data_IF_917060602823
#
_entry.id   IF_917060602823
#
_cell.length_a   1.000
_cell.length_b   1.000
_cell.length_c   1.000
_cell.angle_alpha   90.00
_cell.angle_beta   90.00
_cell.angle_gamma   90.00
#
_symmetry.space_group_name_H-M   'P 1'
#
loop_
_entity.id
_entity.type
_entity.pdbx_description
1 polymer ?
#
# COMPACT_ATOMS: atom_id res chain seq x y z
N UNK A 1 -32.74 -6.54 3.45
CA UNK A 1 -31.83 -7.79 2.31
C UNK A 1 -31.96 -7.70 1.18
N UNK A 2 -32.91 -6.46 0.35
CA UNK A 2 -33.25 -6.68 -1.21
C UNK A 2 -31.86 -5.55 -1.82
N UNK A 3 -30.65 -4.93 -1.11
CA UNK A 3 -29.84 -3.84 -1.45
C UNK A 3 -28.35 -4.69 -1.82
N UNK A 4 -28.07 -5.69 -0.99
CA UNK A 4 -26.97 -6.56 -1.34
C UNK A 4 -27.29 -7.90 -2.36
N UNK A 5 -28.06 -8.70 -3.06
CA UNK A 5 -28.54 -9.04 -3.67
C UNK A 5 -28.45 -8.25 -5.37
N UNK A 6 -28.64 -7.45 -5.51
CA UNK A 6 -28.66 -6.65 -6.27
C UNK A 6 -26.74 -5.99 -6.87
N UNK A 7 -26.09 -6.17 -5.84
CA UNK A 7 -24.64 -6.02 -6.18
C UNK A 7 -24.22 -7.33 -6.74
N UNK A 8 -24.80 -8.18 -6.64
CA UNK A 8 -24.43 -9.70 -6.63
C UNK A 8 -24.64 -9.64 -8.51
N UNK A 9 -25.61 -9.33 -8.43
CA UNK A 9 -25.87 -9.76 -10.48
C UNK A 9 -25.25 -8.73 -10.91
N UNK A 10 -24.46 -7.63 -10.78
CA UNK A 10 -23.83 -6.71 -11.56
C UNK A 10 -22.36 -7.60 -12.45
N UNK A 11 -22.43 -7.13 -13.11
CA UNK A 11 -20.91 -8.20 -14.17
C UNK A 11 -19.83 -7.53 -13.44
N UNK A 12 -20.06 -6.31 -13.29
CA UNK A 12 -18.17 -5.49 -13.05
C UNK A 12 -18.51 -5.55 -11.21
N UNK A 13 -19.04 -5.91 -10.72
CA UNK A 13 -18.81 -6.28 -8.97
C UNK A 13 -17.94 -7.45 -9.23
N UNK A 14 -18.15 -8.06 -9.92
CA UNK A 14 -18.09 -9.40 -10.25
C UNK A 14 -16.50 -9.85 -10.49
N UNK A 15 -15.97 -8.91 -11.95
CA UNK A 15 -14.50 -8.90 -11.38
C UNK A 15 -13.99 -7.98 -10.87
N UNK A 16 -14.70 -6.88 -10.03
CA UNK A 16 -13.82 -6.20 -9.19
C UNK A 16 -13.79 -7.14 -8.06
N UNK A 17 -14.52 -8.25 -7.44
CA UNK A 17 -14.24 -9.47 -6.69
C UNK A 17 -13.13 -10.38 -7.05
N UNK A 18 -12.93 -10.83 -7.97
CA UNK A 18 -12.08 -11.93 -8.61
C UNK A 18 -10.59 -11.01 -8.54
N UNK A 19 -10.78 -10.22 -8.97
CA UNK A 19 -9.01 -8.52 -9.55
C UNK A 19 -8.99 -9.00 -7.75
N UNK A 20 -9.91 -8.17 -7.04
CA UNK A 20 -9.71 -7.71 -5.44
C UNK A 20 -9.47 -8.58 -4.48
N UNK A 21 -10.01 -9.54 -4.45
CA UNK A 21 -10.45 -11.36 -3.81
C UNK A 21 -11.27 -9.99 -2.26
N UNK A 22 -11.97 -8.69 -2.29
CA UNK A 22 -12.78 -8.41 -1.69
C UNK A 22 -14.41 -8.98 -2.08
N UNK A 23 -15.27 -9.68 -0.98
CA UNK A 23 -16.45 -9.77 -0.76
C UNK A 23 -17.28 -8.71 -1.66
N UNK A 24 -18.25 -9.15 -2.22
CA UNK A 24 -19.03 -7.76 -2.46
C UNK A 24 -20.41 -7.14 -1.43
N UNK A 25 -19.62 -7.53 -0.33
CA UNK A 25 -20.32 -6.63 0.47
C UNK A 25 -19.18 -5.58 1.41
N UNK A 26 -17.65 -6.06 1.14
CA UNK A 26 -16.68 -4.74 1.04
C UNK A 26 -16.63 -4.58 0.26
N UNK A 27 -16.80 -4.79 -0.94
CA UNK A 27 -16.70 -3.51 -1.90
C UNK A 27 -18.09 -2.25 -2.00
N UNK A 28 -19.20 -3.00 -1.03
CA UNK A 28 -20.37 -2.22 -1.43
C UNK A 28 -19.64 -1.43 -0.10
N UNK A 29 -19.19 -1.44 0.71
CA UNK A 29 -18.42 -0.57 1.95
C UNK A 29 -17.18 -0.01 1.26
N UNK A 30 -16.63 -0.33 0.77
CA UNK A 30 -15.56 0.18 0.32
C UNK A 30 -15.99 1.55 -1.10
N UNK A 31 -17.17 1.32 -1.61
CA UNK A 31 -17.61 2.59 -2.76
C UNK A 31 -18.35 3.43 -1.88
N UNK A 32 -18.87 3.17 -0.52
CA UNK A 32 -19.54 4.19 -0.05
C UNK A 32 -18.50 5.14 0.43
N UNK A 33 -17.13 4.68 1.28
CA UNK A 33 -16.05 5.36 1.59
C UNK A 33 -15.46 5.95 0.35
N UNK A 34 -15.24 5.33 -0.40
CA UNK A 34 -15.11 6.00 -2.04
C UNK A 34 -15.86 7.42 -2.15
N UNK A 35 -17.29 7.72 -2.77
CA UNK A 35 -18.01 8.14 -2.51
C UNK A 35 -17.69 9.19 -1.81
N UNK A 36 -17.90 9.03 -0.10
CA UNK A 36 -17.99 10.10 0.79
C UNK A 36 -16.40 10.60 0.74
N UNK A 37 -15.36 10.33 0.32
CA UNK A 37 -14.03 10.76 0.24
C UNK A 37 -13.65 12.10 -0.93
N UNK A 38 -14.27 11.15 -2.61
CA UNK A 38 -14.56 12.00 -3.50
C UNK A 38 -15.65 12.95 -3.70
N UNK A 39 -16.74 12.83 -2.48
CA UNK A 39 -17.58 14.23 -2.44
C UNK A 39 -18.37 13.61 -3.69
N UNK A 40 -18.72 12.53 -3.93
CA UNK A 40 -19.95 11.64 -4.79
C UNK A 40 -19.16 11.86 -5.67
N UNK A 41 -18.11 12.15 -6.20
CA UNK A 41 -17.21 12.05 -7.74
C UNK A 41 -17.44 10.89 -8.26
N UNK A 42 -17.04 11.19 -9.42
CA UNK A 42 -16.00 9.79 -9.97
C UNK A 42 -14.73 8.99 -9.89
N UNK A 43 -13.87 10.12 -9.40
CA UNK A 43 -12.57 9.85 -9.00
C UNK A 43 -11.78 10.72 -7.83
N UNK A 44 -11.21 10.12 -7.62
CA UNK A 44 -10.49 10.63 -5.97
C UNK A 44 -8.87 10.81 -6.40
N UNK A 45 -8.98 12.16 -5.47
CA UNK A 45 -7.87 12.90 -5.46
C UNK A 45 -6.36 13.28 -4.37
N UNK A 46 -5.43 13.41 -4.35
CA UNK A 46 -4.95 13.22 -3.06
C UNK A 46 -5.32 14.70 -1.83
N UNK A 47 -5.69 15.29 -2.30
CA UNK A 47 -6.36 16.39 -1.48
C UNK A 47 -7.69 15.69 -1.01
N UNK A 48 -8.73 14.77 -1.27
CA UNK A 48 -9.27 14.39 -0.94
C UNK A 48 -8.92 12.74 0.26
N UNK A 49 -7.87 12.29 0.31
CA UNK A 49 -7.24 11.51 1.38
C UNK A 49 -6.70 12.37 2.09
N UNK A 50 -6.01 13.28 2.03
CA UNK A 50 -5.69 14.24 2.95
C UNK A 50 -6.42 14.54 3.99
N UNK A 51 -7.78 14.54 3.65
CA UNK A 51 -9.04 15.01 4.54
C UNK A 51 -9.32 13.59 6.04
N UNK A 52 -8.73 12.56 5.58
CA UNK A 52 -9.00 11.03 6.26
C UNK A 52 -8.17 11.32 7.65
N UNK A 53 -8.95 11.57 8.92
CA UNK A 53 -8.34 11.94 10.19
C UNK A 53 -6.85 10.90 10.91
N UNK A 54 -7.27 9.89 10.74
CA UNK A 54 -6.35 8.67 10.93
C UNK A 54 -4.89 8.27 10.49
N UNK A 55 -5.02 8.97 8.83
CA UNK A 55 -3.84 9.38 7.94
C UNK A 55 -3.10 10.58 8.47
N UNK A 56 -3.91 11.63 8.69
CA UNK A 56 -3.09 12.80 9.37
C UNK A 56 -2.02 12.84 11.00
N UNK A 57 -2.23 11.34 11.60
CA UNK A 57 -1.75 10.93 12.39
C UNK A 57 -0.49 9.95 11.98
N UNK A 58 -0.91 9.22 10.77
CA UNK A 58 0.41 8.32 10.31
C UNK A 58 1.58 8.79 9.45
N UNK A 59 3.01 8.73 10.25
CA UNK A 59 4.21 9.45 10.15
C UNK A 59 4.76 9.46 8.45
N UNK A 60 4.07 8.08 8.00
CA UNK A 60 4.33 7.74 6.53
C UNK A 60 3.51 8.56 5.47
N UNK A 61 2.68 9.22 5.97
CA UNK A 61 1.16 9.57 5.50
C UNK A 61 1.64 9.90 3.60
N UNK A 62 2.69 10.61 3.43
CA UNK A 62 2.63 11.11 2.44
C UNK A 62 2.54 10.38 1.81
N UNK A 63 3.96 8.86 1.88
CA UNK A 63 4.35 7.72 0.93
C UNK A 63 3.04 6.76 0.69
N UNK A 64 1.91 6.86 1.80
CA UNK A 64 0.96 5.97 1.93
C UNK A 64 -0.20 6.56 0.64
N UNK A 65 -0.10 8.25 0.68
CA UNK A 65 -1.09 8.67 -0.57
C UNK A 65 -0.67 8.44 -1.59
N UNK A 66 0.96 9.13 -1.62
CA UNK A 66 1.44 8.56 -3.04
C UNK A 66 1.23 7.35 -3.77
N UNK A 67 1.25 6.39 -2.73
CA UNK A 67 1.11 5.05 -3.09
C UNK A 67 0.26 4.62 -3.76
N UNK A 68 -1.51 5.43 -3.72
CA UNK A 68 -2.26 5.22 -4.34
C UNK A 68 -2.64 5.60 -5.35
N UNK A 69 -1.51 6.57 -6.00
CA UNK A 69 -1.53 7.36 -7.39
C UNK A 69 -0.39 7.01 -8.32
N UNK A 70 0.16 5.71 -7.62
CA UNK A 70 1.47 5.30 -8.55
C UNK A 70 0.86 4.13 -9.50
N UNK A 71 0.46 4.41 -10.92
CA UNK A 71 0.49 3.57 -11.79
C UNK A 71 0.80 2.32 -11.87
N UNK A 72 2.81 1.58 -11.11
CA UNK A 72 2.90 0.24 -10.50
C UNK A 72 1.94 -0.68 -9.64
N UNK A 73 1.09 0.39 -8.71
CA UNK A 73 0.14 -0.30 -7.77
C UNK A 73 -1.43 -0.75 -7.70
N UNK A 74 -1.62 -0.59 -9.35
CA UNK A 74 -2.96 -0.79 -10.13
C UNK A 74 -2.51 -1.43 -11.52
N UNK A 75 -1.65 -0.57 -12.02
CA UNK A 75 -1.10 -1.24 -13.81
C UNK A 75 -0.26 -2.09 -14.16
N UNK A 76 -0.08 -3.25 -15.07
CA UNK A 76 0.65 -4.04 -14.95
C UNK A 76 2.46 -3.21 -15.56
N UNK A 77 2.14 -2.79 -16.39
CA UNK A 77 2.82 -1.85 -16.81
C UNK A 77 3.11 -0.59 -16.92
N UNK A 78 2.39 0.12 -15.75
CA UNK A 78 2.44 1.31 -15.04
C UNK A 78 3.85 1.86 -14.93
N UNK A 79 3.87 3.17 -15.19
CA UNK A 79 5.02 4.02 -14.94
C UNK A 79 4.70 5.66 -14.40
N UNK A 80 5.15 6.31 -13.84
CA UNK A 80 4.62 7.61 -13.06
C UNK A 80 3.74 7.35 -12.08
N UNK A 81 3.00 8.78 -11.86
CA UNK A 81 1.69 8.98 -11.09
C UNK A 81 0.68 9.51 -11.94
N UNK A 82 -0.77 9.28 -11.34
CA UNK A 82 -1.88 10.07 -11.93
C UNK A 82 -2.53 11.13 -11.20
N UNK A 83 -2.97 11.95 -11.36
CA UNK A 83 -3.44 12.70 -10.80
C UNK A 83 -5.24 12.26 -9.83
N UNK A 84 -5.16 11.63 -10.51
CA UNK A 84 -7.03 10.85 -10.34
C UNK A 84 -7.00 9.37 -10.26
N UNK A 85 -7.56 8.66 -9.44
CA UNK A 85 -7.80 7.57 -9.23
C UNK A 85 -9.40 7.34 -9.28
N UNK A 86 -9.53 6.27 -10.17
CA UNK A 86 -11.02 5.88 -10.26
C UNK A 86 -11.49 4.61 -9.17
N UNK A 87 -12.85 4.24 -9.10
CA UNK A 87 -13.00 3.56 -7.92
C UNK A 87 -12.05 2.21 -7.93
N UNK A 88 -12.36 1.94 -8.94
CA UNK A 88 -11.19 0.41 -9.46
C UNK A 88 -10.07 0.36 -9.40
N UNK A 89 -9.04 1.11 -9.55
CA UNK A 89 -8.15 1.22 -8.88
C UNK A 89 -7.45 1.66 -7.49
N UNK A 90 -8.67 2.39 -6.92
CA UNK A 90 -8.70 2.54 -5.19
C UNK A 90 -8.71 1.43 -5.03
N UNK A 91 -9.40 0.35 -5.54
CA UNK A 91 -9.73 -1.03 -5.05
C UNK A 91 -8.65 -1.88 -5.21
N UNK A 92 -7.86 -1.79 -5.88
CA UNK A 92 -6.97 -2.70 -6.19
C UNK A 92 -5.56 -2.31 -5.20
N UNK A 93 -5.71 -1.00 -4.97
CA UNK A 93 -4.45 -0.42 -4.43
C UNK A 93 -4.83 -0.99 -2.29
N UNK A 94 -6.17 -0.84 -2.15
CA UNK A 94 -6.76 -0.98 -1.04
C UNK A 94 -6.18 -3.00 -0.86
N UNK A 95 -6.60 -3.73 -1.78
CA UNK A 95 -6.35 -5.08 -1.87
C UNK A 95 -5.48 -5.37 -1.44
N UNK A 96 -4.01 -4.65 -1.05
CA UNK A 96 -2.71 -4.37 -0.89
C UNK A 96 -2.71 -4.99 0.45
N UNK A 97 -3.26 -3.74 1.36
CA UNK A 97 -3.99 -3.90 2.78
C UNK A 97 -4.50 -5.18 3.28
N UNK A 98 -5.44 -5.82 2.48
CA UNK A 98 -5.97 -7.18 2.85
C UNK A 98 -5.06 -7.89 3.54
N UNK A 99 -5.20 -8.64 4.89
CA UNK A 99 -4.72 -9.60 5.65
C UNK A 99 -5.07 -10.77 4.11
N UNK A 100 -4.53 -11.69 4.22
CA UNK A 100 -4.49 -13.17 3.36
C UNK A 100 -5.77 -14.12 4.12
N UNK A 101 -6.41 -14.01 3.06
CA UNK A 101 -7.68 -15.42 3.80
C UNK A 101 -6.64 -17.00 4.51
N UNK A 102 -7.55 -17.45 5.62
CA UNK A 102 -7.62 -18.14 6.05
C UNK A 102 -7.02 -19.71 5.62
N UNK A 103 -8.43 -19.60 4.18
CA UNK A 103 -8.20 -20.98 3.52
C UNK A 103 -7.45 -20.70 1.97
N UNK A 104 -6.67 -19.75 2.16
CA UNK A 104 -5.44 -19.70 0.52
C UNK A 104 -4.70 -21.21 0.85
N UNK A 105 -4.16 -21.51 -0.22
CA UNK A 105 -3.09 -22.85 -0.36
C UNK A 105 -1.69 -21.98 0.42
N UNK A 106 -0.65 -22.17 0.44
CA UNK A 106 0.65 -21.78 0.86
C UNK A 106 1.09 -20.82 -0.83
N UNK A 107 0.88 -21.43 -2.23
CA UNK A 107 0.97 -21.01 -3.56
C UNK A 107 0.06 -19.19 -3.73
N UNK A 108 -0.77 -19.40 -2.87
CA UNK A 108 -1.79 -18.41 -2.82
C UNK A 108 -1.36 -16.96 -1.88
N UNK A 109 -0.90 -18.18 -0.43
CA UNK A 109 0.09 -17.08 0.27
C UNK A 109 1.15 -16.43 -0.07
N UNK A 110 2.27 -17.22 -1.03
CA UNK A 110 3.38 -16.67 -1.31
C UNK A 110 2.76 -15.88 -2.38
N UNK A 111 2.02 -15.45 -3.16
CA UNK A 111 1.74 -14.72 -4.57
C UNK A 111 1.17 -13.84 -3.83
N UNK A 112 0.27 -13.42 -2.79
CA UNK A 112 -0.70 -12.56 -2.02
C UNK A 112 0.92 -11.81 -1.07
N UNK A 113 1.98 -12.56 -0.78
CA UNK A 113 3.22 -11.98 -0.27
C UNK A 113 3.80 -10.94 -0.82
N UNK A 114 4.14 -11.75 -2.29
CA UNK A 114 5.08 -11.04 -3.21
C UNK A 114 4.26 -9.78 -3.55
N UNK A 115 3.59 -9.38 -3.74
CA UNK A 115 2.31 -8.27 -4.50
C UNK A 115 2.13 -7.34 -3.24
N UNK A 116 2.14 -7.30 -1.72
CA UNK A 116 2.42 -6.79 -0.73
C UNK A 116 3.75 -6.16 -0.61
N UNK A 117 5.11 -6.82 -0.64
CA UNK A 117 6.42 -6.32 -1.03
C UNK A 117 6.51 -5.48 -2.11
N UNK A 118 6.04 -6.11 -3.48
CA UNK A 118 5.90 -5.14 -3.92
C UNK A 118 5.57 -3.97 -4.22
N UNK A 119 4.64 -3.84 -4.04
CA UNK A 119 3.76 -2.90 -3.06
C UNK A 119 4.22 -1.84 -2.03
N UNK A 120 5.23 -2.38 -1.19
CA UNK A 120 6.16 -1.88 -0.04
C UNK A 120 7.39 -1.32 -0.68
N UNK A 121 7.57 -2.11 -1.53
CA UNK A 121 8.90 -1.42 -2.34
C UNK A 121 8.54 -0.13 -3.11
N UNK A 122 7.65 -0.12 -4.16
CA UNK A 122 6.92 0.73 -4.97
C UNK A 122 6.84 2.19 -3.82
N UNK A 123 6.58 2.23 -2.87
CA UNK A 123 6.43 3.07 -1.76
C UNK A 123 7.24 3.63 -0.89
N UNK A 124 9.25 3.28 -0.94
CA UNK A 124 10.45 3.46 -0.79
C UNK A 124 10.99 3.94 -2.39
N UNK A 125 10.61 3.31 -3.49
CA UNK A 125 11.21 3.53 -4.51
C UNK A 125 10.63 4.89 -4.96
N UNK A 126 11.24 5.96 -4.72
CA UNK A 126 10.44 7.40 -4.47
C UNK A 126 10.85 8.13 -5.87
N UNK A 127 11.76 7.71 -6.96
CA UNK A 127 12.09 8.31 -8.37
C UNK A 127 11.62 7.46 -8.98
N UNK A 128 11.23 5.85 -8.91
CA UNK A 128 10.74 4.82 -9.73
C UNK A 128 11.91 3.83 -10.39
N UNK A 129 13.72 4.25 -10.11
CA UNK A 129 14.59 3.73 -10.84
C UNK A 129 14.37 2.29 -10.52
N UNK A 130 13.66 1.39 -9.95
CA UNK A 130 14.09 0.20 -9.54
C UNK A 130 14.55 0.20 -8.28
N UNK A 131 15.51 0.74 -7.56
CA UNK A 131 15.99 0.18 -6.95
C UNK A 131 15.23 1.13 -5.44
N UNK A 132 15.79 1.14 -4.37
CA UNK A 132 15.58 1.58 -3.14
C UNK A 132 16.94 1.98 -2.39
N UNK A 133 17.46 3.68 -2.83
CA UNK A 133 18.30 3.86 -2.36
C UNK A 133 18.82 4.07 -0.75
N UNK A 134 20.37 3.87 -0.15
CA UNK A 134 20.32 4.81 1.43
C UNK A 134 19.95 5.80 1.68
N UNK A 135 19.49 6.80 0.38
CA UNK A 135 18.66 8.28 1.06
C UNK A 135 17.25 8.01 1.21
N UNK A 136 16.54 7.44 0.25
CA UNK A 136 15.15 6.78 0.30
C UNK A 136 14.84 5.83 1.44
N UNK A 137 15.56 5.55 1.58
CA UNK A 137 15.20 4.14 2.71
C UNK A 137 15.82 5.25 4.02
N UNK A 138 16.68 6.04 4.21
CA UNK A 138 16.98 7.25 5.61
C UNK A 138 16.00 8.33 5.00
N UNK A 139 15.37 8.67 4.35
CA UNK A 139 13.87 9.34 4.58
C UNK A 139 12.92 8.58 5.26
N UNK A 140 12.47 7.40 4.67
CA UNK A 140 11.42 6.91 5.09
C UNK A 140 11.43 6.30 6.88
N UNK A 141 12.91 6.13 7.39
CA UNK A 141 13.12 6.21 8.77
C UNK A 141 13.08 7.33 9.47
N UNK A 142 13.87 8.43 9.06
CA UNK A 142 13.73 9.25 9.94
C UNK A 142 12.01 9.73 9.99
N UNK A 143 11.35 9.88 8.84
CA UNK A 143 9.82 10.15 9.42
C UNK A 143 9.68 9.40 10.62
N UNK A 144 9.42 7.97 10.14
CA UNK A 144 8.95 6.97 11.15
C UNK A 144 9.15 7.67 12.53
N UNK A 145 10.79 7.21 12.83
CA UNK A 145 10.88 7.62 14.34
C UNK A 145 10.89 8.92 14.64
N UNK A 146 10.91 10.07 13.57
CA UNK A 146 10.97 11.22 14.00
C UNK A 146 9.55 11.66 14.92
N UNK A 147 8.68 10.83 14.38
CA UNK A 147 6.98 11.11 15.35
C UNK A 147 7.15 10.78 16.27
N UNK A 148 7.83 9.44 16.96
CA UNK A 148 7.75 8.72 17.95
C UNK A 148 7.92 9.35 19.16
N UNK A 149 8.73 10.88 18.81
CA UNK A 149 9.38 11.36 20.01
C UNK A 149 10.86 10.86 20.88
N UNK A 150 10.86 9.86 20.53
CA UNK A 150 11.63 8.55 21.07
C UNK A 150 13.17 9.05 20.79
N UNK A 151 13.03 9.24 19.54
CA UNK A 151 14.75 8.83 19.06
C UNK A 151 14.89 9.81 18.19
N UNK A 152 15.96 10.56 18.42
CA UNK A 152 16.80 12.20 17.89
C UNK A 152 16.86 11.75 16.43
N UNK A 153 17.13 12.33 15.27
CA UNK A 153 17.27 12.12 13.35
C UNK A 153 18.64 11.79 13.62
N UNK A 154 19.91 11.33 14.22
CA UNK A 154 20.58 11.20 13.97
C UNK A 154 20.74 9.51 14.68
N UNK A 155 20.26 9.24 15.73
CA UNK A 155 19.76 7.74 16.09
C UNK A 155 18.65 7.51 14.55
N UNK A 156 18.25 7.63 14.20
CA UNK A 156 17.25 7.37 13.14
C UNK A 156 17.77 6.65 12.39
N UNK A 157 19.10 7.99 11.63
CA UNK A 157 20.08 7.97 10.49
C UNK A 157 20.78 6.93 10.44
N UNK A 158 21.88 6.75 12.04
CA UNK A 158 22.08 5.31 12.12
C UNK A 158 21.72 4.21 12.33
N UNK A 159 20.18 3.91 12.54
CA UNK A 159 19.56 2.11 12.46
C UNK A 159 19.20 2.87 10.89
N UNK A 160 19.05 3.18 9.58
CA UNK A 160 18.98 3.34 8.27
C UNK A 160 20.45 2.71 8.01
N UNK A 161 21.28 3.40 7.75
CA UNK A 161 22.48 2.93 7.51
C UNK A 161 23.31 1.64 8.25
N UNK A 162 22.64 1.33 9.46
CA UNK A 162 22.99 0.00 9.73
C UNK A 162 21.90 -1.27 8.75
N UNK A 163 20.86 -0.79 8.87
CA UNK A 163 20.15 -1.94 8.19
C UNK A 163 20.33 -1.89 6.73
N UNK A 164 21.03 -0.24 6.11
CA UNK A 164 21.54 -0.49 4.57
C UNK A 164 22.74 -1.29 4.21
N UNK A 165 23.56 -1.23 5.75
CA UNK A 165 24.77 -2.17 5.55
C UNK A 165 24.70 -3.45 5.60
N UNK A 166 23.50 -3.96 6.48
CA UNK A 166 23.68 -5.54 6.52
C UNK A 166 22.88 -6.02 5.03
N UNK A 167 22.22 -4.93 4.41
CA UNK A 167 21.63 -5.82 2.78
C UNK A 167 22.68 -5.24 2.10
N UNK A 168 23.56 -4.58 1.52
CA UNK A 168 24.17 -3.91 1.33
C UNK A 168 25.92 -5.25 0.76
N UNK A 169 25.76 -5.42 2.02
CA UNK A 169 26.74 -6.93 2.00
C UNK A 169 26.54 -7.82 0.90
N UNK A 170 25.02 -7.85 0.62
CA UNK A 170 24.92 -8.43 -0.24
C UNK A 170 24.33 -8.33 -1.64
N UNK A 171 24.22 -6.93 -1.73
CA UNK A 171 23.78 -5.88 -2.58
C UNK A 171 24.88 -5.05 -2.61
N UNK A 172 25.44 -4.37 -3.95
CA UNK A 172 26.27 -3.59 -4.10
C UNK A 172 25.57 -1.24 -3.15
N UNK A 173 24.96 -1.96 -2.37
CA UNK A 173 24.25 -0.83 -1.90
C UNK A 173 23.36 0.05 -1.91
N UNK A 174 22.16 -0.87 -3.01
CA UNK A 174 21.23 -0.67 -2.66
C UNK A 174 20.26 -1.79 -2.30
N UNK A 175 19.11 -1.60 -2.26
CA UNK A 175 17.90 -2.78 -2.55
C UNK A 175 17.10 -2.58 -3.73
N UNK A 176 17.42 -3.81 -4.50
CA UNK A 176 15.76 -4.25 -5.52
C UNK A 176 14.84 -4.97 -4.90
N UNK A 177 13.61 -5.05 -5.81
CA UNK A 177 12.94 -6.09 -5.14
C UNK A 177 13.30 -7.33 -4.99
N UNK A 178 13.98 -7.95 -5.83
CA UNK A 178 14.58 -9.65 -5.41
C UNK A 178 15.20 -9.79 -4.17
N UNK A 179 16.04 -8.72 -3.43
CA UNK A 179 16.92 -9.07 -2.25
C UNK A 179 15.88 -8.50 -1.28
N UNK A 180 14.36 -7.97 -1.33
CA UNK A 180 13.37 -8.19 -0.32
C UNK A 180 12.85 -8.79 -0.52
N UNK A 181 12.51 -9.99 -1.41
CA UNK A 181 12.18 -11.25 -1.52
C UNK A 181 12.65 -12.38 -0.82
N UNK A 182 14.30 -12.48 -0.78
CA UNK A 182 14.79 -13.24 -0.52
C UNK A 182 14.95 -13.49 1.33
N UNK A 183 15.34 -11.51 1.43
CA UNK A 183 16.00 -11.91 2.85
C UNK A 183 14.66 -11.34 4.13
N UNK A 184 13.75 -10.69 3.18
CA UNK A 184 12.59 -10.32 4.24
C UNK A 184 11.53 -11.80 4.97
N UNK A 185 11.96 -11.66 5.96
CA UNK A 185 11.27 -12.14 7.05
C UNK A 185 10.46 -10.98 8.00
N UNK A 186 10.83 -10.14 6.72
CA UNK A 186 10.12 -9.01 7.20
C UNK A 186 9.03 -9.00 8.13
N UNK A 187 8.68 -8.34 8.87
CA UNK A 187 7.27 -8.76 9.26
C UNK A 187 6.16 -7.45 8.67
N UNK A 188 5.54 -8.00 7.71
CA UNK A 188 4.23 -7.51 6.77
C UNK A 188 3.52 -7.41 7.80
N UNK A 189 3.57 -7.28 9.30
CA UNK A 189 2.20 -7.18 9.87
C UNK A 189 1.62 -5.37 9.87
N UNK A 190 2.14 -4.61 9.45
CA UNK A 190 1.86 -2.74 8.90
C UNK A 190 1.03 -3.32 7.90
N UNK A 191 1.40 -3.88 6.85
CA UNK A 191 0.80 -4.23 5.84
C UNK A 191 -0.80 -4.69 5.99
N UNK A 192 -1.15 -5.73 7.14
CA UNK A 192 -2.01 -6.64 6.87
C UNK A 192 -3.12 -5.48 8.27
N UNK A 193 -2.75 -4.12 7.22
CA UNK A 193 -3.84 -3.42 8.35
C UNK A 193 -5.24 -4.08 7.98
N UNK A 194 -6.21 -4.19 9.36
CA UNK A 194 -7.78 -4.31 9.19
C UNK A 194 -8.26 -3.23 8.03
N UNK A 195 -8.63 -3.12 6.72
CA UNK A 195 -9.22 -2.58 6.14
C UNK A 195 -10.42 -1.87 6.49
N UNK A 196 -11.04 -2.19 7.50
CA UNK A 196 -12.33 -1.52 8.64
C UNK A 196 -11.63 -0.17 9.13
N UNK A 197 -10.62 -0.47 9.53
CA UNK A 197 -9.91 1.17 10.18
C UNK A 197 -9.54 2.11 9.30
N UNK A 198 -9.28 1.59 8.17
CA UNK A 198 -8.90 2.42 6.94
C UNK A 198 -10.40 3.24 6.69
N UNK A 199 -11.17 2.16 7.06
CA UNK A 199 -12.88 2.97 6.36
C UNK A 199 -13.37 3.72 7.49
N UNK A 200 -13.43 3.41 8.96
CA UNK A 200 -13.24 4.49 9.52
C UNK A 200 -13.51 6.10 9.69
#
# INVERSE_FOLDING_TARGET
>A
MGALQSLSDEPEYRELAEKTGFSFEQIGILNKRFKQLSHNEDTLRRADLDTIPDLACNPIRTQIIEAFFDKRNFHQNGDGTVEEISFEEFLVVMSHFRPPALNMTEEQREKVRREKLRFLFNMHDTDNDGTITLEEYRHVVEELLSRSGALGKETAKGIADAAMLEVASISMGHMILKDIEIETRMNIRFLNMDTTTLCK
#
